data_IF_056368932824
#
_entry.id   IF_056368932824
#
_cell.length_a   1.000
_cell.length_b   1.000
_cell.length_c   1.000
_cell.angle_alpha   90.00
_cell.angle_beta   90.00
_cell.angle_gamma   90.00
#
_symmetry.space_group_name_H-M   'P 1'
#
loop_
_entity.id
_entity.type
_entity.pdbx_description
1 polymer ?
#
# COMPACT_ATOMS: atom_id res chain seq x y z
N UNK A 1 -16.22 5.20 -18.60
CA UNK A 1 -14.53 5.26 -19.11
C UNK A 1 -13.88 5.39 -17.28
N UNK A 2 -13.79 3.96 -16.53
CA UNK A 2 -13.55 4.28 -15.54
C UNK A 2 -12.09 3.63 -15.30
N UNK A 3 -11.14 3.02 -16.41
CA UNK A 3 -10.00 2.99 -16.43
C UNK A 3 -8.75 4.40 -16.66
N UNK A 4 -9.46 5.19 -17.43
CA UNK A 4 -9.11 6.60 -17.40
C UNK A 4 -8.44 7.32 -16.14
N UNK A 5 -9.68 6.88 -14.89
CA UNK A 5 -9.26 7.88 -14.26
C UNK A 5 -8.49 7.21 -12.86
N UNK A 6 -8.27 5.82 -13.02
CA UNK A 6 -7.39 5.09 -12.79
C UNK A 6 -5.79 4.90 -12.67
N UNK A 7 -5.42 4.95 -13.97
CA UNK A 7 -4.60 5.62 -14.68
C UNK A 7 -3.74 6.76 -14.46
N UNK A 8 -4.58 7.82 -14.63
CA UNK A 8 -4.46 9.11 -13.69
C UNK A 8 -3.89 9.51 -12.38
N UNK A 9 -4.76 8.61 -11.10
CA UNK A 9 -4.92 8.41 -10.15
C UNK A 9 -3.16 7.87 -9.93
N UNK A 10 -3.19 6.24 -10.25
CA UNK A 10 -1.77 5.56 -9.90
C UNK A 10 -0.43 6.65 -10.75
N UNK A 11 -0.37 7.05 -11.98
CA UNK A 11 0.63 8.05 -12.18
C UNK A 11 0.50 9.41 -11.30
N UNK A 12 -0.38 10.11 -10.32
CA UNK A 12 -0.15 11.22 -9.46
C UNK A 12 0.32 10.68 -8.20
N UNK A 13 0.05 9.31 -8.14
CA UNK A 13 0.94 8.79 -6.81
C UNK A 13 1.68 8.13 -7.06
N UNK A 14 2.52 7.64 -7.94
CA UNK A 14 3.80 7.77 -8.38
C UNK A 14 4.84 8.68 -7.93
N UNK A 15 4.47 10.16 -8.64
CA UNK A 15 4.96 11.01 -8.63
C UNK A 15 5.04 11.52 -7.01
N UNK A 16 3.68 11.40 -6.69
CA UNK A 16 3.87 11.84 -5.15
C UNK A 16 4.48 10.77 -4.22
N UNK A 17 5.08 9.40 -4.29
CA UNK A 17 5.89 8.68 -3.68
C UNK A 17 7.31 9.06 -4.44
N UNK A 18 7.85 9.52 -5.64
CA UNK A 18 8.69 9.89 -5.59
C UNK A 18 9.21 11.59 -4.96
N UNK A 19 8.09 12.25 -4.82
CA UNK A 19 8.15 13.67 -3.71
C UNK A 19 8.86 13.28 -2.53
N UNK A 20 8.04 11.99 -1.73
CA UNK A 20 7.96 11.24 -0.46
C UNK A 20 9.12 10.79 0.02
N UNK A 21 9.81 9.96 -1.35
CA UNK A 21 11.25 9.71 -0.93
C UNK A 21 12.18 10.58 -0.91
N UNK A 22 11.86 11.64 -1.59
CA UNK A 22 12.78 12.90 -1.69
C UNK A 22 12.79 13.33 -0.16
N UNK A 23 12.09 13.39 1.02
CA UNK A 23 11.78 13.90 2.29
C UNK A 23 12.72 12.75 3.46
N UNK A 24 12.85 11.44 2.65
CA UNK A 24 13.21 10.54 3.50
C UNK A 24 12.53 10.47 4.79
N UNK A 25 11.20 10.40 5.05
CA UNK A 25 10.24 9.97 6.19
C UNK A 25 10.74 8.50 6.95
N UNK A 26 10.33 8.64 7.71
CA UNK A 26 10.38 7.22 8.81
C UNK A 26 9.54 6.00 8.41
N UNK A 27 10.31 4.89 8.29
CA UNK A 27 9.18 4.03 7.96
C UNK A 27 8.10 3.75 8.13
N UNK A 28 7.62 4.28 9.57
CA UNK A 28 6.37 3.99 10.16
C UNK A 28 5.73 5.16 9.42
N UNK A 29 6.19 6.39 9.64
CA UNK A 29 5.08 7.78 8.94
C UNK A 29 4.92 7.46 7.13
N UNK A 30 5.70 7.02 5.97
CA UNK A 30 5.75 6.82 4.76
C UNK A 30 4.92 5.28 5.06
N UNK A 31 4.80 4.07 5.62
CA UNK A 31 3.76 3.13 5.77
C UNK A 31 2.27 3.60 6.00
N UNK A 32 2.13 4.46 7.10
CA UNK A 32 0.67 4.99 7.87
C UNK A 32 0.54 5.74 6.45
N UNK A 33 1.15 7.06 5.89
CA UNK A 33 0.57 7.44 4.78
C UNK A 33 -0.21 6.89 3.38
N UNK A 34 0.45 5.76 3.07
CA UNK A 34 0.33 4.79 1.88
C UNK A 34 -0.93 3.91 2.84
N UNK A 35 -1.21 3.56 3.76
CA UNK A 35 -2.38 2.82 3.88
C UNK A 35 -3.05 3.41 4.34
N UNK A 36 -3.76 4.77 4.26
CA UNK A 36 -4.71 5.46 4.02
C UNK A 36 -5.29 5.69 2.82
N UNK A 37 -4.10 5.40 1.76
CA UNK A 37 -4.44 5.78 0.54
C UNK A 37 -5.16 4.06 -0.18
N UNK A 38 -4.45 3.13 0.50
CA UNK A 38 -4.88 1.55 0.34
C UNK A 38 -6.46 1.27 0.66
N UNK A 39 -6.39 2.16 1.83
CA UNK A 39 -8.05 1.81 2.29
C UNK A 39 -8.46 2.44 1.51
N UNK A 40 -8.73 3.63 1.36
CA UNK A 40 -9.70 4.77 0.52
C UNK A 40 -9.69 4.71 -1.47
N UNK A 41 -9.33 3.55 -1.76
CA UNK A 41 -8.99 2.89 -3.00
C UNK A 41 -9.92 1.42 -2.88
N UNK A 42 -9.84 0.57 -1.92
CA UNK A 42 -10.40 -0.50 -1.55
C UNK A 42 -11.68 -0.45 -1.07
N UNK A 43 -12.12 0.84 -0.31
CA UNK A 43 -13.81 0.83 -0.28
C UNK A 43 -14.08 1.68 -1.70
N UNK A 44 -13.39 1.97 -2.42
CA UNK A 44 -13.96 2.81 -4.14
C UNK A 44 -14.05 1.42 -4.98
N UNK A 45 -12.84 0.31 -4.83
CA UNK A 45 -12.59 -0.10 -5.91
C UNK A 45 -14.02 -1.62 -6.22
N UNK A 46 -14.35 -1.43 -8.02
CA UNK A 46 -15.74 -2.58 -7.82
C UNK A 46 -14.46 -3.77 -7.99
N UNK A 47 -15.19 -4.75 -8.11
CA UNK A 47 -14.62 -6.18 -8.55
C UNK A 47 -13.79 -6.32 -10.07
N UNK A 48 -14.40 -5.61 -10.72
CA UNK A 48 -14.01 -5.29 -12.23
C UNK A 48 -12.07 -4.58 -11.91
N UNK A 49 -12.35 -3.56 -11.56
CA UNK A 49 -11.27 -2.79 -11.01
C UNK A 49 -10.30 -3.41 -10.11
N UNK A 50 -10.19 -4.65 -9.87
CA UNK A 50 -9.18 -4.90 -8.73
C UNK A 50 -7.51 -5.97 -9.25
N UNK A 51 -8.01 -5.79 -10.09
CA UNK A 51 -6.58 -6.56 -10.98
C UNK A 51 -5.76 -5.43 -11.32
N UNK A 52 -6.77 -4.20 -12.15
CA UNK A 52 -5.76 -3.32 -12.57
C UNK A 52 -5.01 -2.52 -10.71
N UNK A 53 -5.92 -2.03 -9.84
CA UNK A 53 -5.27 -1.93 -8.49
C UNK A 53 -4.63 -2.25 -8.20
N UNK A 54 -4.81 -3.90 -8.19
CA UNK A 54 -3.35 -5.15 -7.74
C UNK A 54 -2.14 -4.70 -8.19
N UNK A 55 -2.48 -4.50 -9.49
CA UNK A 55 -1.09 -4.45 -10.34
C UNK A 55 -0.55 -3.41 -10.09
N UNK A 56 -1.09 -1.69 -9.93
CA UNK A 56 -0.69 -0.65 -9.40
C UNK A 56 0.19 -1.02 -8.59
N UNK A 57 -0.84 -1.16 -7.43
CA UNK A 57 0.08 -1.23 -5.71
C UNK A 57 1.51 -2.05 -6.00
N UNK A 58 1.20 -3.00 -6.74
CA UNK A 58 2.75 -3.41 -6.80
C UNK A 58 3.50 -3.11 -7.72
N UNK A 59 3.32 -2.15 -8.77
CA UNK A 59 4.49 -0.96 -8.91
C UNK A 59 4.70 0.13 -8.03
N UNK A 60 4.19 0.43 -7.45
CA UNK A 60 4.14 1.33 -6.56
C UNK A 60 5.24 1.20 -4.96
N UNK A 61 5.06 -0.11 -4.77
CA UNK A 61 5.72 -0.78 -4.04
C UNK A 61 7.28 -1.18 -4.10
N UNK A 62 7.10 -1.92 -5.56
CA UNK A 62 8.38 -2.07 -6.38
C UNK A 62 9.15 -0.38 -6.03
N UNK A 63 8.78 0.41 -6.45
CA UNK A 63 9.72 1.98 -6.09
C UNK A 63 9.83 1.78 -5.00
N UNK A 64 9.18 1.76 -3.65
CA UNK A 64 8.90 2.20 -2.25
C UNK A 64 10.32 1.28 -2.19
N UNK A 65 10.37 -0.45 -2.22
CA UNK A 65 11.42 -1.31 -2.08
C UNK A 65 12.77 -0.86 -2.26
N UNK A 66 13.00 -0.64 -3.81
CA UNK A 66 14.20 -0.29 -4.60
C UNK A 66 14.77 1.29 -3.29
N UNK A 67 14.41 2.23 -3.13
CA UNK A 67 14.28 2.84 -2.10
C UNK A 67 14.69 2.82 -0.38
N UNK A 68 14.17 1.33 -0.28
CA UNK A 68 14.82 0.82 1.15
C UNK A 68 13.45 0.55 2.18
N UNK A 69 12.20 1.14 1.47
CA UNK A 69 10.58 0.84 2.21
C UNK A 69 10.22 -0.57 2.31
N UNK A 70 10.97 -1.32 2.81
CA UNK A 70 10.10 -2.81 2.96
C UNK A 70 9.17 -2.80 3.77
N UNK A 71 8.05 -3.59 2.57
CA UNK A 71 6.86 -3.86 3.47
C UNK A 71 7.09 -5.05 4.50
N UNK A 72 7.52 -4.89 5.80
CA UNK A 72 7.22 -5.57 7.14
C UNK A 72 5.73 -6.22 6.39
N UNK A 73 5.43 -7.32 6.50
CA UNK A 73 4.08 -8.20 6.48
C UNK A 73 3.49 -8.07 8.14
N UNK A 74 2.45 -7.77 8.42
CA UNK A 74 2.05 -7.37 9.58
C UNK A 74 1.66 -8.91 9.98
N UNK A 75 2.95 -9.58 10.67
CA UNK A 75 2.68 -10.58 11.16
C UNK A 75 1.21 -10.64 11.84
N UNK A 76 0.16 -11.40 11.79
CA UNK A 76 -1.24 -11.27 13.14
C UNK A 76 -0.42 -11.60 14.22
N UNK A 77 -0.72 -11.03 15.65
CA UNK A 77 -0.29 -11.38 16.54
C UNK A 77 -0.62 -13.18 16.37
N UNK A 78 0.80 -13.49 16.90
CA UNK A 78 0.79 -15.44 17.02
C UNK A 78 0.17 -14.76 18.26
N UNK A 79 -1.45 -15.40 18.66
CA UNK A 79 -2.29 -15.72 19.24
C UNK A 79 -1.24 -17.32 20.24
N UNK A 80 -1.04 -16.37 21.30
CA UNK A 80 -0.27 -17.01 22.50
C UNK A 80 -1.83 -18.32 22.63
N UNK A 81 -1.79 -19.15 22.40
CA UNK A 81 -2.30 -20.40 22.96
C UNK A 81 -1.84 -21.00 24.25
N UNK A 82 -1.91 -19.86 25.36
CA UNK A 82 -1.84 -19.91 26.37
C UNK A 82 -2.94 -21.10 26.87
N UNK A 83 -2.45 -22.29 26.77
CA UNK A 83 -3.40 -23.20 26.91
C UNK A 83 -4.32 -23.30 28.61
N UNK A 84 -5.41 -23.36 27.99
CA UNK A 84 -6.73 -23.87 29.14
C UNK A 84 -6.09 -25.53 29.02
N UNK A 85 -5.30 -25.83 29.84
CA UNK A 85 -5.59 -27.24 30.45
C UNK A 85 -5.27 -27.55 31.83
N UNK A 86 -6.33 -27.28 32.41
CA UNK A 86 -6.27 -28.15 33.63
C UNK A 86 -7.73 -27.48 34.52
#
# INVERSE_FOLDING_TARGET
MPTRNLDTLFSGWERELRLLLETRPTHQEFWDYWREREEAVERLATPRDAEIINAAFDHLFAIAESSGYVRVPVLPPLVAEAGEAS
#
